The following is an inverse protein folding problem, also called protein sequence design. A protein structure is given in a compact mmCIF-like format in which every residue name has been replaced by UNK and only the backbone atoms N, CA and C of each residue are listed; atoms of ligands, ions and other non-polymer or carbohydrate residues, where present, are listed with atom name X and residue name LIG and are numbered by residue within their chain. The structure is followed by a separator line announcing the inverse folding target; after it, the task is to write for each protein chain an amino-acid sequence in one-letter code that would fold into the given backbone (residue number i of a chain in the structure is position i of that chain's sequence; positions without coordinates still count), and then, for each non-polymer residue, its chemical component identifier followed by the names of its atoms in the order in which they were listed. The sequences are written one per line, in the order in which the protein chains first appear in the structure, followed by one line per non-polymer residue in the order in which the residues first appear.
data_IF_998840199034
#
_entry.id   IF_998840199034
#
_cell.length_a   1.000
_cell.length_b   1.000
_cell.length_c   1.000
_cell.angle_alpha   90.00
_cell.angle_beta   90.00
_cell.angle_gamma   90.00
#
_symmetry.space_group_name_H-M   'P 1'
#
loop_
_entity.id
_entity.type
_entity.pdbx_description
1 polymer ?
#
# COMPACT_ATOMS: atom_id res chain seq x y z
N UNK A 1 -15.88 -8.45 7.57
CA UNK A 1 -14.36 -8.21 8.51
C UNK A 1 -14.21 -6.57 7.69
N UNK A 2 -13.82 -6.31 6.62
CA UNK A 2 -12.96 -5.28 6.44
C UNK A 2 -13.89 -4.40 6.14
N UNK A 3 -15.53 -4.38 6.13
CA UNK A 3 -17.02 -3.29 6.00
C UNK A 3 -16.96 -2.47 7.39
N UNK A 4 -16.37 -3.59 8.34
CA UNK A 4 -16.55 -2.99 9.66
C UNK A 4 -15.22 -1.88 9.94
N UNK A 5 -13.72 -1.92 9.34
CA UNK A 5 -12.62 -1.08 9.30
C UNK A 5 -13.22 0.43 8.46
N UNK A 6 -13.97 -0.11 7.24
CA UNK A 6 -14.35 1.02 6.32
C UNK A 6 -14.89 1.95 7.11
N UNK A 7 -15.99 1.24 7.96
CA UNK A 7 -16.74 2.25 8.82
C UNK A 7 -16.10 2.90 9.70
N UNK A 8 -15.37 2.41 11.02
CA UNK A 8 -14.13 2.99 11.29
C UNK A 8 -13.28 3.98 11.09
N UNK A 9 -12.51 4.07 9.68
CA UNK A 9 -12.02 4.68 9.01
C UNK A 9 -12.46 6.06 8.34
N UNK A 10 -13.87 5.65 8.16
CA UNK A 10 -14.77 6.77 7.79
C UNK A 10 -15.30 7.45 9.36
N UNK A 11 -15.33 6.80 10.28
CA UNK A 11 -15.39 8.25 11.28
C UNK A 11 -14.24 8.87 11.98
N UNK A 12 -13.22 8.24 11.55
CA UNK A 12 -11.70 8.73 11.99
C UNK A 12 -11.55 9.97 11.00
N UNK A 13 -11.95 9.88 10.09
CA UNK A 13 -11.75 11.07 8.99
C UNK A 13 -13.17 12.12 9.22
N UNK A 14 -14.05 11.77 9.70
CA UNK A 14 -15.61 13.07 10.22
C UNK A 14 -14.68 13.30 11.45
N UNK A 15 -13.75 13.62 12.27
CA UNK A 15 -13.40 14.15 13.60
C UNK A 15 -11.95 14.17 13.52
N UNK A 16 -11.84 15.80 12.77
CA UNK A 16 -9.90 15.97 13.08
C UNK A 16 -10.37 16.86 14.80
N UNK A 17 -9.95 15.88 14.98
CA UNK A 17 -9.77 16.23 17.33
C UNK A 17 -8.09 15.58 17.13
N UNK A 18 -7.16 16.86 17.56
CA UNK A 18 -6.19 16.66 17.91
C UNK A 18 -5.90 15.92 18.97
N UNK A 19 -5.46 14.62 19.01
CA UNK A 19 -5.08 13.73 20.02
C UNK A 19 -4.27 12.93 19.57
N UNK A 20 -2.47 13.47 19.99
CA UNK A 20 -1.64 12.34 19.93
C UNK A 20 -1.87 11.24 20.48
N UNK A 21 -2.78 10.56 19.55
CA UNK A 21 -3.03 8.77 19.99
C UNK A 21 -1.62 8.09 19.10
N UNK A 22 -1.01 7.91 20.02
CA UNK A 22 -0.24 6.79 19.61
C UNK A 22 -0.57 5.36 19.72
N UNK A 23 -1.19 5.03 18.38
CA UNK A 23 -2.35 3.91 17.92
C UNK A 23 -1.37 3.18 17.22
N UNK A 24 -0.19 2.91 17.45
CA UNK A 24 1.02 1.40 17.21
C UNK A 24 0.55 0.37 17.46
N UNK A 25 -0.26 -0.48 16.76
CA UNK A 25 -0.99 -1.82 17.55
C UNK A 25 1.08 -2.54 17.22
N UNK A 26 1.08 -2.85 18.67
CA UNK A 26 2.65 -3.93 18.68
C UNK A 26 2.04 -5.29 19.10
N UNK A 27 2.23 -6.51 17.56
CA UNK A 27 1.74 -7.72 17.98
C UNK A 27 2.46 -8.59 18.95
N UNK A 28 3.70 -7.81 19.16
CA UNK A 28 4.40 -8.86 20.34
C UNK A 28 4.01 -8.51 21.69
N UNK A 29 3.35 -7.21 21.86
CA UNK A 29 2.45 -6.40 22.75
C UNK A 29 1.80 -7.94 24.08
N UNK A 30 2.42 -7.70 25.24
CA UNK A 30 1.78 -9.27 26.52
C UNK A 30 -0.28 -9.07 25.45
N UNK A 31 -0.84 -7.59 25.56
CA UNK A 31 -1.99 -7.46 25.77
C UNK A 31 -2.65 -7.78 24.51
N UNK A 32 -2.04 -8.24 23.05
CA UNK A 32 -2.25 -8.23 21.86
C UNK A 32 -3.18 -9.95 21.86
N UNK A 33 -3.02 -10.68 22.22
CA UNK A 33 -3.76 -11.66 22.59
C UNK A 33 -5.36 -11.58 23.27
N UNK A 34 -5.60 -10.70 24.24
CA UNK A 34 -6.89 -10.25 24.75
C UNK A 34 -7.72 -9.53 24.25
N UNK A 35 -7.55 -8.52 22.84
CA UNK A 35 -8.63 -7.83 22.24
C UNK A 35 -8.79 -8.30 21.42
N UNK A 36 -8.63 -9.53 20.93
CA UNK A 36 -9.35 -10.40 19.79
C UNK A 36 -9.09 -9.12 18.36
N UNK A 37 -7.83 -8.69 17.99
CA UNK A 37 -7.96 -7.84 17.25
C UNK A 37 -7.52 -8.37 15.82
N UNK A 38 -8.27 -8.39 14.69
CA UNK A 38 -8.12 -9.10 13.32
C UNK A 38 -6.70 -8.56 13.24
N UNK A 39 -5.88 -9.76 12.44
CA UNK A 39 -4.42 -8.70 11.44
C UNK A 39 -5.04 -7.93 10.46
N UNK A 40 -5.87 -7.39 10.03
CA UNK A 40 -6.75 -6.54 9.35
C UNK A 40 -6.61 -5.33 9.83
N UNK A 41 -7.39 -5.72 10.93
CA UNK A 41 -7.36 -4.28 11.48
C UNK A 41 -6.42 -3.22 12.26
N UNK A 42 -4.93 -4.90 12.65
CA UNK A 42 -3.86 -4.16 12.85
C UNK A 42 -3.27 -3.58 11.52
N UNK A 43 -2.99 -4.20 10.16
CA UNK A 43 -2.07 -3.00 9.05
C UNK A 43 -2.76 -2.37 9.11
N UNK A 44 -4.40 -2.14 8.98
CA UNK A 44 -4.74 -0.92 9.00
C UNK A 44 -4.76 0.50 9.58
N UNK A 45 -4.45 -0.15 10.77
CA UNK A 45 -4.35 1.10 11.86
C UNK A 45 -2.62 1.46 12.06
N UNK A 46 -1.62 0.44 11.50
CA UNK A 46 -0.22 0.76 11.46
C UNK A 46 -0.15 1.10 10.23
N UNK A 47 -0.32 0.81 8.71
CA UNK A 47 -0.88 1.63 7.89
C UNK A 47 -1.21 3.62 8.17
N UNK A 48 -2.35 3.72 8.67
CA UNK A 48 -2.67 5.07 8.82
C UNK A 48 -1.84 5.64 9.41
N UNK A 49 -1.39 4.74 10.72
CA UNK A 49 -0.31 5.42 11.72
C UNK A 49 0.99 6.06 11.17
N UNK A 50 1.30 5.21 10.04
CA UNK A 50 2.66 5.41 9.06
C UNK A 50 2.61 6.86 8.14
N UNK A 51 1.32 7.17 7.85
CA UNK A 51 0.80 8.25 6.98
C UNK A 51 0.64 7.90 5.44
N UNK A 52 0.21 6.71 5.80
CA UNK A 52 -0.44 6.12 4.30
C UNK A 52 -2.21 6.28 4.46
N UNK A 53 -2.69 6.42 3.04
CA UNK A 53 -4.14 6.02 2.12
C UNK A 53 -4.77 5.19 2.19
N UNK A 54 -5.47 4.86 3.16
CA UNK A 54 -5.85 3.28 3.28
C UNK A 54 -7.80 3.47 2.64
N UNK A 55 -7.61 2.67 1.66
CA UNK A 55 -8.87 2.98 0.49
C UNK A 55 -9.42 1.43 0.68
N UNK A 56 -10.09 1.20 1.70
CA UNK A 56 -10.92 -0.16 1.20
C UNK A 56 -11.98 -0.65 0.35
N UNK A 57 -11.71 -1.07 -1.07
CA UNK A 57 -12.66 -0.84 -1.94
C UNK A 57 -13.52 -2.76 -2.38
N UNK A 58 -15.19 -2.48 -2.39
CA UNK A 58 -15.53 -3.67 -2.37
C UNK A 58 -15.58 -4.28 -3.74
N UNK A 59 -15.14 -3.50 -4.84
CA UNK A 59 -14.75 -4.00 -5.69
C UNK A 59 -14.44 -3.32 -6.82
N UNK A 60 -13.91 -3.57 -8.03
CA UNK A 60 -12.72 -3.24 -8.71
C UNK A 60 -13.26 -1.85 -9.63
N UNK A 61 -14.66 -1.50 -9.86
CA UNK A 61 -15.44 -0.86 -10.50
C UNK A 61 -15.13 0.79 -9.19
N UNK A 62 -15.35 0.02 -7.83
CA UNK A 62 -15.00 1.35 -6.69
C UNK A 62 -13.47 1.74 -6.66
N UNK A 63 -12.74 0.46 -6.94
CA UNK A 63 -11.38 1.02 -6.79
C UNK A 63 -10.77 1.68 -8.27
N UNK A 64 -11.45 1.80 -9.37
CA UNK A 64 -11.31 2.31 -10.86
C UNK A 64 -11.91 3.68 -10.05
N UNK A 65 -12.63 4.01 -9.71
CA UNK A 65 -13.01 5.65 -9.39
C UNK A 65 -12.31 6.20 -8.48
N UNK A 66 -11.74 5.45 -7.01
CA UNK A 66 -11.08 6.01 -6.23
C UNK A 66 -9.21 6.37 -7.33
N UNK A 67 -9.22 5.73 -7.86
CA UNK A 67 -8.08 5.70 -8.43
C UNK A 67 -7.85 7.03 -9.90
N UNK A 68 -9.60 6.93 -9.70
CA UNK A 68 -9.68 8.66 -10.79
C UNK A 68 -9.76 9.75 -9.96
N UNK A 69 -10.33 9.63 -8.79
CA UNK A 69 -10.28 10.79 -8.05
C UNK A 69 -8.29 10.69 -7.43
N UNK A 70 -8.11 10.10 -7.34
CA UNK A 70 -6.51 10.38 -6.76
C UNK A 70 -5.60 11.04 -7.65
N UNK A 71 -5.88 10.38 -8.72
CA UNK A 71 -5.14 11.31 -10.08
C UNK A 71 -5.62 12.59 -10.31
N UNK A 72 -6.96 12.85 -10.28
CA UNK A 72 -7.50 14.51 -10.27
C UNK A 72 -7.19 15.09 -9.14
N UNK A 73 -7.43 14.49 -7.81
CA UNK A 73 -6.44 15.33 -6.42
C UNK A 73 -4.78 15.51 -6.19
N UNK A 74 -4.12 14.47 -7.67
CA UNK A 74 -2.46 14.85 -7.42
C UNK A 74 -2.59 15.80 -8.75
N UNK A 75 -3.16 16.07 -9.69
CA UNK A 75 -3.51 16.85 -10.71
C UNK A 75 -2.15 16.16 -11.49
N UNK A 76 -2.43 14.99 -12.00
CA UNK A 76 -1.30 14.13 -13.15
C UNK A 76 -2.16 13.57 -14.13
N UNK A 77 -1.87 13.89 -15.09
CA UNK A 77 -1.92 13.60 -16.50
C UNK A 77 -1.95 12.26 -16.83
N UNK A 78 -0.92 11.84 -16.61
CA UNK A 78 0.24 10.38 -16.91
C UNK A 78 0.70 10.08 -15.49
N UNK A 79 0.83 8.35 -15.40
CA UNK A 79 1.31 8.04 -14.77
C UNK A 79 2.26 7.08 -14.64
N UNK A 80 3.59 6.61 -14.04
CA UNK A 80 4.23 5.36 -13.98
C UNK A 80 3.90 4.13 -13.56
N UNK A 81 3.37 2.93 -14.96
CA UNK A 81 2.81 1.96 -14.37
C UNK A 81 4.36 0.76 -15.18
N UNK A 82 4.48 -0.28 -14.96
CA UNK A 82 5.21 -0.96 -15.10
C UNK A 82 5.25 -2.54 -14.63
N UNK A 83 3.99 -2.73 -14.14
CA UNK A 83 2.93 -4.53 -14.57
C UNK A 83 1.75 -4.24 -15.39
N UNK A 84 1.66 -4.87 -16.20
CA UNK A 84 1.56 -5.11 -17.61
C UNK A 84 0.08 -5.72 -17.38
N UNK A 85 -0.68 -6.03 -15.83
CA UNK A 85 -1.73 -6.17 -15.66
C UNK A 85 -2.44 -5.26 -15.10
N UNK A 86 -1.72 -4.58 -14.67
CA UNK A 86 -2.27 -2.92 -14.32
C UNK A 86 -2.54 -1.97 -15.41
N UNK A 87 -1.82 -1.79 -16.42
CA UNK A 87 -1.37 -1.51 -17.44
C UNK A 87 -2.55 -1.74 -18.20
N UNK A 88 -3.25 -3.08 -18.60
CA UNK A 88 -4.66 -3.57 -18.87
C UNK A 88 -5.67 -2.57 -18.20
N UNK A 89 -5.32 -2.67 -17.03
CA UNK A 89 -6.42 -1.99 -16.34
C UNK A 89 -6.52 -0.55 -16.54
N UNK A 90 -5.49 0.12 -16.50
CA UNK A 90 -4.99 1.84 -16.99
C UNK A 90 -5.93 1.79 -18.34
N UNK A 91 -5.47 1.27 -19.66
CA UNK A 91 -6.22 1.31 -20.51
C UNK A 91 -7.73 1.01 -20.86
N UNK A 92 -8.21 -0.54 -20.29
CA UNK A 92 -9.38 -0.17 -19.87
C UNK A 92 -10.45 0.92 -19.65
N UNK A 93 -10.13 1.88 -18.45
CA UNK A 93 -10.53 2.85 -18.02
C UNK A 93 -10.24 4.33 -18.81
N UNK A 94 -9.14 4.44 -19.82
CA UNK A 94 -9.16 5.13 -20.22
C UNK A 94 -7.90 6.40 -19.60
N UNK A 95 -6.96 5.91 -18.92
CA UNK A 95 -5.71 6.61 -18.10
C UNK A 95 -4.58 6.61 -19.21
N UNK A 96 -3.87 7.31 -19.36
CA UNK A 96 -2.55 7.58 -19.93
C UNK A 96 -1.65 7.17 -18.68
N UNK A 97 -0.49 6.06 -19.40
CA UNK A 97 0.77 5.74 -18.94
C UNK A 97 1.64 5.88 -19.45
N UNK A 98 2.67 5.86 -18.46
CA UNK A 98 4.31 5.67 -19.20
C UNK A 98 4.94 4.55 -18.49
N UNK A 99 6.46 4.12 -18.91
CA UNK A 99 6.86 2.93 -18.37
C UNK A 99 8.22 3.22 -18.12
N UNK A 100 8.58 4.85 -18.14
CA UNK A 100 9.80 5.35 -17.40
C UNK A 100 9.93 5.91 -16.08
N UNK A 101 10.18 5.41 -14.63
CA UNK A 101 9.91 6.32 -13.77
C UNK A 101 11.03 6.82 -13.06
N UNK A 102 12.41 7.17 -14.10
CA UNK A 102 13.49 7.63 -13.84
C UNK A 102 13.01 9.19 -14.46
N UNK A 103 11.92 9.66 -15.00
CA UNK A 103 11.48 10.91 -15.88
C UNK A 103 10.89 11.75 -14.65
N UNK A 104 11.61 12.95 -14.32
CA UNK A 104 11.06 13.80 -13.01
C UNK A 104 9.62 14.42 -13.62
N UNK A 105 9.00 14.50 -14.77
CA UNK A 105 7.94 14.79 -15.31
C UNK A 105 6.85 14.32 -14.28
N UNK A 106 7.07 13.03 -14.12
CA UNK A 106 5.99 11.52 -13.68
C UNK A 106 6.14 11.88 -12.07
N UNK A 107 5.16 12.51 -11.13
CA UNK A 107 5.30 12.67 -10.10
C UNK A 107 4.17 11.31 -9.17
N UNK A 108 3.87 10.22 -9.87
CA UNK A 108 2.37 10.02 -9.33
C UNK A 108 2.94 7.94 -10.09
N UNK A 109 3.48 7.33 -9.31
CA UNK A 109 3.62 5.80 -10.01
C UNK A 109 2.31 4.83 -9.26
N UNK A 110 1.72 3.80 -10.06
CA UNK A 110 0.95 2.82 -10.04
C UNK A 110 1.39 1.33 -10.17
N UNK A 111 1.24 0.77 -8.68
CA UNK A 111 2.15 -0.84 -8.65
C UNK A 111 1.15 -1.58 -8.33
N UNK A 112 1.38 -2.75 -8.11
CA UNK A 112 1.05 -3.86 -7.28
C UNK A 112 2.27 -4.29 -6.57
N UNK A 113 1.62 -4.99 -5.61
CA UNK A 113 2.41 -5.39 -4.33
C UNK A 113 2.58 -6.63 -3.91
N UNK A 114 3.83 -7.20 -3.95
CA UNK A 114 4.00 -8.77 -3.23
C UNK A 114 2.95 -9.18 -1.78
N UNK A 115 3.12 -8.63 -0.82
CA UNK A 115 2.59 -8.02 0.65
C UNK A 115 2.20 -7.01 1.58
N UNK A 116 1.16 -7.07 2.05
CA UNK A 116 0.84 -5.99 2.69
C UNK A 116 1.25 -6.92 4.59
N UNK A 117 2.31 -5.98 5.52
CA UNK A 117 2.76 -6.37 6.48
C UNK A 117 1.85 -5.83 7.39
N UNK A 118 1.16 -6.69 8.40
CA UNK A 118 0.03 -6.01 9.42
C UNK A 118 1.16 -5.67 10.42
N UNK A 119 1.97 -5.80 11.09
CA UNK A 119 3.26 -6.26 12.26
C UNK A 119 3.39 -4.09 11.79
N UNK A 120 3.89 -3.57 11.25
CA UNK A 120 4.22 -2.30 11.24
C UNK A 120 3.58 -1.57 10.06
N UNK A 121 3.00 -2.08 9.06
CA UNK A 121 1.76 -1.26 8.49
C UNK A 121 2.75 -0.97 6.89
N UNK A 122 3.66 -1.96 7.14
CA UNK A 122 5.00 -1.53 5.31
C UNK A 122 3.74 -2.95 4.26
N UNK A 123 4.48 -1.67 2.73
CA UNK A 123 4.12 -2.84 1.80
C UNK A 123 5.36 -3.06 1.35
N UNK A 124 5.91 -4.80 1.16
CA UNK A 124 6.56 -5.47 0.21
C UNK A 124 6.25 -5.14 -1.11
N UNK A 125 7.34 -5.22 -1.43
CA UNK A 125 7.45 -4.53 -3.43
C UNK A 125 8.70 -5.83 -3.54
N UNK A 126 9.08 -6.29 -4.92
CA UNK A 126 9.66 -7.08 -5.43
C UNK A 126 11.03 -6.31 -6.86
N UNK A 127 11.54 -7.17 -7.21
CA UNK A 127 11.73 -6.75 -8.45
C UNK A 127 11.03 -6.94 -9.64
N UNK A 128 10.02 -7.44 -9.41
CA UNK A 128 8.77 -7.93 -10.43
C UNK A 128 7.46 -6.35 -10.77
N UNK A 129 7.60 -6.11 -9.53
CA UNK A 129 7.12 -5.07 -9.43
C UNK A 129 7.73 -3.71 -10.20
N UNK A 130 8.92 -3.63 -9.36
CA UNK A 130 9.80 -2.53 -10.16
C UNK A 130 10.49 -3.13 -11.54
N UNK A 131 10.35 -3.90 -12.13
CA UNK A 131 11.31 -4.20 -12.94
C UNK A 131 12.87 -4.07 -12.73
N UNK A 132 13.09 -4.54 -11.77
CA UNK A 132 14.46 -4.52 -11.08
C UNK A 132 15.17 -3.14 -10.62
N UNK A 133 14.31 -2.16 -11.09
CA UNK A 133 14.55 -0.59 -10.90
C UNK A 133 14.04 -0.43 -9.18
N UNK A 134 15.51 0.22 -8.54
CA UNK A 134 15.83 0.64 -7.31
C UNK A 134 14.33 1.57 -6.90
N UNK A 135 13.88 1.60 -5.98
CA UNK A 135 12.39 2.29 -5.27
C UNK A 135 12.66 3.59 -5.18
N UNK A 136 13.70 4.27 -5.32
CA UNK A 136 14.25 5.65 -5.17
C UNK A 136 14.78 6.16 -6.64
N UNK A 137 14.45 5.46 -7.75
CA UNK A 137 14.05 5.75 -9.11
C UNK A 137 12.91 6.47 -9.17
N UNK A 138 11.73 5.76 -8.33
CA UNK A 138 10.84 5.98 -8.71
C UNK A 138 9.89 7.43 -8.22
N UNK A 139 9.13 7.67 -8.34
CA UNK A 139 8.94 9.13 -7.60
C UNK A 139 8.17 9.30 -6.22
N UNK A 140 7.63 9.82 -4.86
CA UNK A 140 7.91 9.91 -3.93
C UNK A 140 6.07 9.37 -3.65
N UNK A 141 5.07 10.00 -4.75
CA UNK A 141 3.81 9.23 -5.06
C UNK A 141 4.04 8.47 -5.21
N UNK A 142 3.04 7.05 -4.69
CA UNK A 142 2.31 5.61 -5.08
C UNK A 142 0.86 5.44 -4.32
N UNK A 143 0.48 4.94 -5.54
CA UNK A 143 -0.77 3.90 -5.60
C UNK A 143 -0.67 2.38 -5.91
N UNK A 144 -1.10 2.21 -4.47
CA UNK A 144 -0.94 0.92 -4.65
C UNK A 144 -2.13 -0.01 -5.17
N UNK A 145 -1.94 -0.97 -6.13
CA UNK A 145 -3.26 -1.47 -5.90
C UNK A 145 -3.18 -3.23 -5.31
N UNK A 146 -3.86 -3.73 -4.25
CA UNK A 146 -3.32 -4.80 -3.35
C UNK A 146 -4.86 -5.65 -3.45
N UNK A 147 -4.78 -6.52 -2.82
CA UNK A 147 -5.62 -8.12 -2.62
C UNK A 147 -5.47 -8.21 -1.14
N UNK A 148 -6.87 -8.54 -0.46
CA UNK A 148 -7.07 -9.19 1.26
C UNK A 148 -6.30 -10.25 1.27
N UNK A 149 -6.13 -10.75 0.59
CA UNK A 149 -5.38 -12.26 0.14
C UNK A 149 -3.49 -12.25 0.20
N UNK A 150 -3.03 -10.71 -0.04
CA UNK A 150 -1.44 -10.63 0.21
C UNK A 150 -1.22 -10.31 1.93
N UNK A 151 -2.62 -10.13 2.53
CA UNK A 151 -2.02 -9.67 3.97
C UNK A 151 -1.23 -10.75 4.65
N UNK A 152 -0.36 -10.25 5.30
CA UNK A 152 0.89 -10.88 6.11
C UNK A 152 0.98 -10.49 7.55
N UNK A 153 1.62 -11.73 9.01
CA UNK A 153 1.73 -11.07 9.69
C UNK A 153 2.65 -10.15 10.21
N UNK A 154 3.73 -10.47 9.48
CA UNK A 154 4.75 -9.98 9.49
C UNK A 154 6.07 -10.51 8.39
N UNK A 155 7.05 -9.79 8.40
CA UNK A 155 7.96 -9.76 7.17
C UNK A 155 8.45 -11.44 6.96
N UNK A 156 9.02 -11.98 8.12
CA UNK A 156 8.83 -13.46 7.86
C UNK A 156 8.14 -14.35 7.25
N UNK A 157 7.01 -14.09 7.98
CA UNK A 157 5.81 -15.18 7.30
C UNK A 157 5.46 -14.28 5.37
N UNK A 158 6.13 -13.07 5.09
CA UNK A 158 5.86 -12.97 3.37
C UNK A 158 6.86 -13.45 2.59
N UNK A 159 8.30 -13.70 3.80
CA UNK A 159 9.25 -14.34 2.80
C UNK A 159 8.90 -15.74 2.97
N UNK A 160 8.47 -16.54 3.71
CA UNK A 160 8.23 -18.14 3.38
C UNK A 160 7.24 -18.29 2.70
N UNK A 161 5.91 -17.02 2.62
CA UNK A 161 4.91 -17.25 1.64
C UNK A 161 5.54 -16.99 0.05
N UNK A 162 6.10 -16.00 0.15
CA UNK A 162 6.88 -16.15 -1.37
C UNK A 162 7.53 -16.80 -2.17
N UNK A 163 8.70 -17.36 -0.98
CA UNK A 163 9.59 -18.79 -1.38
C UNK A 163 8.27 -19.98 -1.86
N UNK A 164 7.05 -20.23 -1.26
CA UNK A 164 6.21 -21.14 -1.22
C UNK A 164 5.45 -21.23 -2.48
N UNK A 165 5.16 -19.49 -3.49
CA UNK A 165 4.48 -19.42 -3.97
C UNK A 165 5.30 -19.47 -5.29
N UNK A 166 6.23 -18.81 -5.25
CA UNK A 166 7.83 -18.27 -6.43
C UNK A 166 8.85 -19.39 -6.58
N UNK A 167 8.68 -20.24 -6.02
CA UNK A 167 9.45 -21.44 -5.63
C UNK A 167 10.68 -21.33 -7.23
N UNK A 168 10.43 -21.13 -8.15
CA UNK A 168 11.28 -21.60 -9.79
C UNK A 168 11.60 -19.70 -10.04
N UNK A 169 10.85 -18.90 -9.48
CA UNK A 169 10.86 -17.71 -10.36
C UNK A 169 11.19 -16.30 -9.06
N UNK A 170 12.05 -16.77 -7.68
CA UNK A 170 12.26 -15.90 -6.74
C UNK A 170 12.88 -14.35 -7.67
N UNK A 171 12.04 -13.66 -6.81
CA UNK A 171 12.73 -12.16 -7.09
C UNK A 171 14.26 -11.74 -6.91
N UNK A 172 14.66 -11.13 -7.35
CA UNK A 172 16.08 -10.72 -7.04
C UNK A 172 16.50 -9.94 -6.14
N UNK A 173 15.54 -9.03 -5.85
CA UNK A 173 15.46 -7.65 -4.74
C UNK A 173 13.89 -7.88 -3.72
N UNK A 174 13.83 -7.68 -3.17
CA UNK A 174 13.03 -6.92 -2.30
C UNK A 174 13.01 -5.56 -1.30
N UNK A 175 12.22 -4.88 -1.49
CA UNK A 175 11.97 -3.83 -0.83
C UNK A 175 10.92 -4.04 0.20
N UNK A 176 10.66 -3.05 1.05
CA UNK A 176 9.74 -2.47 1.38
C UNK A 176 9.29 -1.05 1.86
N UNK A 177 8.66 -0.54 1.38
CA UNK A 177 8.06 0.91 1.30
C UNK A 177 6.96 1.38 2.88
N UNK A 178 7.03 2.40 3.29
CA UNK A 178 6.02 3.10 4.48
C UNK A 178 5.86 4.43 4.06
N UNK A 179 4.41 4.54 4.39
CA UNK A 179 3.68 6.21 4.50
C UNK A 179 4.92 6.79 5.13
N UNK A 180 4.61 8.30 4.76
CA UNK A 180 5.79 9.49 4.62
C UNK A 180 4.78 10.08 6.29
N UNK A 181 4.87 9.24 7.45
CA UNK A 181 4.62 10.03 8.95
C UNK A 181 6.47 10.42 9.10
N UNK A 182 6.24 12.05 9.00
CA UNK A 182 7.94 12.43 9.78
C UNK A 182 7.90 12.50 11.26
N UNK A 183 6.65 12.62 11.67
CA UNK A 183 6.33 12.36 13.35
C UNK A 183 6.76 11.87 14.40
N UNK A 184 6.40 10.35 13.30
CA UNK A 184 6.31 8.73 13.74
C UNK A 184 7.44 7.81 13.43
N UNK A 185 8.46 8.66 12.49
CA UNK A 185 9.67 7.71 11.89
C UNK A 185 10.14 9.15 11.22
N UNK A 186 11.00 9.78 12.15
CA UNK A 186 12.10 10.59 11.00
C UNK A 186 12.64 10.76 10.18
N UNK A 187 13.36 9.21 10.50
CA UNK A 187 14.68 8.94 9.36
C UNK A 187 13.96 7.07 8.75
N UNK A 188 13.23 7.50 8.16
CA UNK A 188 12.64 5.89 7.81
C UNK A 188 13.37 6.29 6.10
N UNK A 189 14.26 5.09 5.99
CA UNK A 189 14.15 5.06 4.35
C UNK A 189 13.13 4.72 3.64
N UNK A 190 12.99 5.02 2.19
CA UNK A 190 12.34 4.60 1.24
C UNK A 190 10.35 4.86 2.09
N UNK A 191 10.51 6.46 2.67
CA UNK A 191 9.12 6.88 3.15
C UNK A 191 8.61 7.16 1.68
N UNK A 192 7.17 7.24 1.67
CA UNK A 192 6.28 7.99 0.35
C UNK A 192 5.23 8.07 0.50
N UNK A 193 4.83 8.90 -0.13
CA UNK A 193 3.00 9.04 0.08
C UNK A 193 2.44 7.88 -0.40
N UNK A 194 1.56 7.12 0.10
CA UNK A 194 0.91 6.07 -0.55
C UNK A 194 -0.76 5.90 -0.12
N UNK A 195 -1.40 5.91 -1.49
CA UNK A 195 -2.81 4.98 -1.81
C UNK A 195 -2.32 4.30 -1.75
N UNK A 196 -3.15 3.38 -0.71
CA UNK A 196 -3.65 2.26 -0.91
C UNK A 196 -5.32 1.75 -1.31
N UNK A 197 -5.00 0.95 -2.56
CA UNK A 197 -6.34 0.61 -2.74
C UNK A 197 -6.41 -1.09 -3.04
N UNK A 198 -7.16 -1.03 -1.51
CA UNK A 198 -7.91 -3.26 -0.77
C UNK A 198 -8.91 -3.01 -1.32
N UNK A 199 -8.76 -4.25 -2.92
CA UNK A 199 -9.97 -4.53 -3.52
C UNK A 199 -10.24 -6.01 -3.15
N UNK A 200 -11.21 -6.04 -2.59
CA UNK A 200 -12.01 -7.31 -2.15
C UNK A 200 -12.46 -8.12 -3.52
N UNK A 201 -12.16 -9.44 -3.48
CA UNK A 201 -11.98 -10.32 -4.47
C UNK A 201 -13.63 -10.92 -4.93
#
# INVERSE_FOLDING_TARGET
MWKAIKNLLKKAIEKPEDKEDNNHIDLFHPNYSEHNISMDEVFATNFNAGGGHFLFCDNNQEAFQNLKEIIHYENVTELICLDPELQDILTNIQIPYVENPCDSRYTLSFLSCEFLIAFDGSIMLSAHQTCGRNIDDFPSNFIIYARPSQLVENVGAALQKLRTLKKDNLPSKITSIRGKNMHKFPNVQNAKNIYLLLVEE
#
